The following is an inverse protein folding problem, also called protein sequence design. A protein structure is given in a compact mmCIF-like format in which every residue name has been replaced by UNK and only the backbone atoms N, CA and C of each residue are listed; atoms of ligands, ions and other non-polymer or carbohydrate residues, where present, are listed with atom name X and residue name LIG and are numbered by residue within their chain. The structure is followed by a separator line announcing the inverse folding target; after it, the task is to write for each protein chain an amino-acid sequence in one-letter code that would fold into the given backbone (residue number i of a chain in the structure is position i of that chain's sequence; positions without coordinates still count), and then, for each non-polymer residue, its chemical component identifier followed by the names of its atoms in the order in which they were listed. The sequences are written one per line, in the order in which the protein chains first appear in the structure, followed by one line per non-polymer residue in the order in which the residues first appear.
data_IF_290712659364
#
_entry.id   IF_290712659364
#
_cell.length_a   1.000
_cell.length_b   1.000
_cell.length_c   1.000
_cell.angle_alpha   90.00
_cell.angle_beta   90.00
_cell.angle_gamma   90.00
#
_symmetry.space_group_name_H-M   'P 1'
#
loop_
_entity.id
_entity.type
_entity.pdbx_description
1 polymer ?
#
# COMPACT_ATOMS: atom_id res chain seq x y z
N UNK A 1 -12.86 -18.66 -14.89
CA UNK A 1 -11.43 -19.57 -14.81
C UNK A 1 -9.90 -18.97 -14.71
N UNK A 2 -10.22 -17.47 -14.81
CA UNK A 2 -8.97 -16.26 -14.47
C UNK A 2 -8.57 -16.73 -12.95
N UNK A 3 -9.84 -16.32 -12.54
CA UNK A 3 -9.57 -16.54 -10.65
C UNK A 3 -8.69 -17.98 -10.12
N UNK A 4 -9.47 -18.38 -10.90
CA UNK A 4 -8.49 -20.28 -10.21
C UNK A 4 -7.74 -20.03 -10.61
N UNK A 5 -6.80 -20.08 -11.74
CA UNK A 5 -5.45 -19.72 -12.53
C UNK A 5 -4.79 -18.93 -11.10
N UNK A 6 -5.61 -17.59 -11.16
CA UNK A 6 -4.39 -17.11 -9.88
C UNK A 6 -4.50 -17.67 -8.51
N UNK A 7 -5.51 -18.15 -8.43
CA UNK A 7 -5.43 -19.17 -7.14
C UNK A 7 -4.81 -19.77 -6.85
N UNK A 8 -4.39 -21.10 -8.27
CA UNK A 8 -3.77 -22.24 -7.98
C UNK A 8 -2.16 -21.25 -8.38
N UNK A 9 -1.99 -20.17 -8.84
CA UNK A 9 -0.79 -20.05 -8.76
C UNK A 9 0.30 -19.18 -7.38
N UNK A 10 -0.83 -18.48 -6.75
CA UNK A 10 -1.10 -18.18 -5.62
C UNK A 10 -0.54 -19.25 -4.65
N UNK A 11 -1.16 -20.06 -4.24
CA UNK A 11 -1.02 -21.32 -3.53
C UNK A 11 0.17 -22.44 -4.19
N UNK A 12 0.83 -22.36 -5.16
CA UNK A 12 1.75 -22.86 -5.55
C UNK A 12 3.14 -22.15 -4.96
N UNK A 13 3.14 -20.50 -4.75
CA UNK A 13 3.98 -19.78 -4.56
C UNK A 13 4.02 -19.45 -3.27
N UNK A 14 2.84 -20.20 -2.17
CA UNK A 14 3.01 -20.00 -0.80
C UNK A 14 3.07 -21.24 0.16
N UNK A 15 3.22 -22.41 -0.67
CA UNK A 15 3.88 -23.71 -0.04
C UNK A 15 4.39 -23.72 0.88
N UNK A 16 5.90 -23.20 0.75
CA UNK A 16 6.63 -23.04 1.90
C UNK A 16 6.87 -21.60 2.83
N UNK A 17 5.75 -20.43 2.65
CA UNK A 17 5.43 -19.47 3.64
C UNK A 17 5.19 -19.64 4.91
N UNK A 18 4.53 -20.64 5.49
CA UNK A 18 3.96 -21.83 6.71
C UNK A 18 5.10 -22.59 7.40
N UNK A 19 5.76 -23.02 6.51
CA UNK A 19 6.84 -24.49 7.02
C UNK A 19 7.24 -24.32 8.29
N UNK A 20 7.17 -25.12 9.25
CA UNK A 20 8.00 -24.60 10.29
C UNK A 20 6.91 -24.07 11.72
N UNK A 21 6.16 -23.39 11.15
CA UNK A 21 5.29 -22.70 11.90
C UNK A 21 4.09 -23.78 12.78
N UNK A 22 3.97 -22.72 14.30
CA UNK A 22 3.54 -24.01 15.24
C UNK A 22 1.36 -23.60 14.64
N UNK A 23 1.28 -22.58 14.26
CA UNK A 23 0.16 -22.34 14.20
C UNK A 23 -0.03 -22.59 12.65
N UNK A 24 -1.65 -22.91 12.65
CA UNK A 24 -2.29 -23.81 11.38
C UNK A 24 -1.88 -22.08 10.16
N UNK A 25 -1.43 -22.39 8.53
CA UNK A 25 -1.59 -21.53 8.23
C UNK A 25 -2.63 -20.36 7.84
N UNK A 26 -3.76 -21.14 7.68
CA UNK A 26 -5.62 -20.13 7.99
C UNK A 26 -5.31 -19.36 8.53
N UNK A 27 -5.03 -19.69 9.82
CA UNK A 27 -5.24 -18.63 11.38
C UNK A 27 -4.08 -17.83 11.14
N UNK A 28 -3.23 -18.13 10.82
CA UNK A 28 -2.11 -17.04 10.30
C UNK A 28 -2.77 -15.97 9.87
N UNK A 29 -3.18 -16.45 8.64
CA UNK A 29 -3.62 -15.41 7.31
C UNK A 29 -4.81 -14.57 7.77
N UNK A 30 -6.15 -15.21 8.50
CA UNK A 30 -7.20 -15.03 9.51
C UNK A 30 -6.65 -13.78 9.86
N UNK A 31 -5.80 -13.85 10.87
CA UNK A 31 -5.25 -12.97 11.93
C UNK A 31 -4.90 -11.65 10.78
N UNK A 32 -3.67 -12.20 10.52
CA UNK A 32 -3.08 -10.98 9.37
C UNK A 32 -3.93 -9.80 8.51
N UNK A 33 -4.71 -10.69 7.88
CA UNK A 33 -6.08 -10.14 7.22
C UNK A 33 -7.14 -9.44 7.61
N UNK A 34 -7.77 -10.12 9.19
CA UNK A 34 -8.31 -9.25 9.95
C UNK A 34 -7.29 -7.75 10.25
N UNK A 35 -6.13 -7.95 10.45
CA UNK A 35 -5.79 -6.65 10.86
C UNK A 35 -5.22 -5.54 10.06
N UNK A 36 -5.30 -5.69 8.89
CA UNK A 36 -4.89 -5.10 7.78
C UNK A 36 -6.41 -4.91 6.87
N UNK A 37 -7.26 -5.28 7.08
CA UNK A 37 -8.73 -4.58 6.83
C UNK A 37 -9.58 -3.99 7.71
N UNK A 38 -9.56 -4.33 8.92
CA UNK A 38 -10.34 -3.61 10.02
C UNK A 38 -9.21 -3.05 10.83
N UNK A 39 -9.80 -2.09 11.76
CA UNK A 39 -9.27 -1.55 12.70
C UNK A 39 -9.54 -1.45 14.00
N UNK A 40 -8.78 -2.88 13.86
CA UNK A 40 -8.43 -3.60 14.89
C UNK A 40 -7.23 -3.42 15.35
N UNK A 41 -7.16 -3.57 16.85
CA UNK A 41 -5.81 -3.84 17.69
C UNK A 41 -5.76 -5.01 17.46
N UNK A 42 -4.35 -5.75 17.97
CA UNK A 42 -3.59 -6.46 18.26
C UNK A 42 -4.28 -7.64 19.48
N UNK A 43 -4.75 -6.35 20.43
CA UNK A 43 -5.20 -6.79 21.48
C UNK A 43 -6.55 -7.49 21.06
N UNK A 44 -7.34 -7.08 20.36
CA UNK A 44 -8.66 -7.14 19.82
C UNK A 44 -8.80 -8.61 19.48
N UNK A 45 -7.52 -9.04 18.09
CA UNK A 45 -7.39 -9.78 17.65
C UNK A 45 -7.57 -11.04 18.60
N UNK A 46 -6.20 -10.77 19.58
CA UNK A 46 -6.07 -12.08 20.54
C UNK A 46 -7.26 -12.38 21.37
N UNK A 47 -8.11 -11.10 21.49
CA UNK A 47 -9.15 -11.59 22.51
C UNK A 47 -10.30 -12.51 21.07
N UNK A 48 -10.60 -11.91 20.26
CA UNK A 48 -11.00 -12.78 19.30
C UNK A 48 -10.98 -13.93 18.90
N UNK A 49 -9.68 -14.49 19.09
CA UNK A 49 -9.33 -15.49 18.52
C UNK A 49 -9.53 -16.41 20.15
N UNK A 50 -9.30 -16.19 21.26
CA UNK A 50 -9.78 -16.72 22.28
C UNK A 50 -11.18 -17.43 23.05
N UNK A 51 -11.89 -16.34 22.16
CA UNK A 51 -13.71 -16.70 22.19
C UNK A 51 -13.71 -17.70 21.39
N UNK A 52 -13.03 -18.33 19.99
CA UNK A 52 -13.20 -19.44 19.42
C UNK A 52 -11.91 -20.30 20.03
N UNK A 53 -11.71 -20.58 21.00
CA UNK A 53 -10.58 -22.00 21.30
C UNK A 53 -8.89 -21.27 20.91
N UNK A 54 -9.02 -20.33 20.38
CA UNK A 54 -7.44 -20.32 19.83
C UNK A 54 -6.41 -19.47 20.60
N UNK A 55 -5.61 -20.11 21.61
CA UNK A 55 -4.73 -19.04 22.40
C UNK A 55 -3.57 -18.66 21.35
N UNK A 56 -3.45 -17.16 20.87
CA UNK A 56 -2.47 -16.71 20.03
C UNK A 56 -2.58 -15.59 20.84
N UNK A 57 -1.28 -14.50 21.42
CA UNK A 57 -0.74 -13.60 22.41
C UNK A 57 -0.73 -12.83 20.86
N UNK A 58 -0.85 -11.40 21.27
CA UNK A 58 -0.87 -10.12 20.60
C UNK A 58 0.72 -9.87 19.68
N UNK A 59 1.14 -10.62 20.58
CA UNK A 59 3.09 -10.00 19.52
C UNK A 59 3.16 -11.14 19.47
N UNK A 60 2.71 -12.09 18.99
CA UNK A 60 2.75 -13.09 18.04
C UNK A 60 1.92 -13.03 17.14
N UNK A 61 0.75 -12.43 16.90
CA UNK A 61 -0.02 -11.71 15.86
C UNK A 61 1.02 -10.37 15.61
N UNK A 62 1.52 -9.84 15.97
CA UNK A 62 2.35 -8.97 15.41
C UNK A 62 3.02 -9.45 14.73
N UNK A 63 4.38 -9.92 15.00
CA UNK A 63 5.00 -11.30 14.29
C UNK A 63 4.66 -11.46 12.93
N UNK A 64 3.24 -12.04 13.11
CA UNK A 64 2.49 -12.58 12.07
C UNK A 64 2.37 -11.17 10.29
N UNK A 65 1.80 -9.88 11.22
CA UNK A 65 1.52 -9.23 10.33
C UNK A 65 3.23 -8.50 9.96
N UNK A 66 3.98 -8.58 10.79
CA UNK A 66 5.19 -7.74 10.22
C UNK A 66 5.99 -8.88 9.04
N UNK A 67 5.85 -10.15 9.43
CA UNK A 67 6.33 -10.60 8.50
C UNK A 67 5.66 -11.08 7.24
N UNK A 68 4.26 -11.58 7.21
CA UNK A 68 3.23 -11.49 5.88
C UNK A 68 2.70 -10.74 5.65
N UNK A 69 2.13 -8.88 5.88
CA UNK A 69 1.94 -8.13 5.22
C UNK A 69 2.91 -7.66 3.78
N UNK A 70 4.23 -7.78 3.95
CA UNK A 70 4.57 -7.11 2.98
C UNK A 70 5.00 -8.63 2.10
N UNK A 71 4.84 -9.48 2.41
CA UNK A 71 4.72 -11.01 1.24
C UNK A 71 3.57 -11.03 0.98
N UNK A 72 2.01 -10.47 1.43
CA UNK A 72 0.80 -10.70 0.96
C UNK A 72 0.85 -9.81 -0.46
N UNK A 73 1.65 -8.30 0.06
CA UNK A 73 1.94 -7.21 -1.08
C UNK A 73 2.78 -7.48 -2.44
N UNK A 74 3.83 -8.62 -1.75
CA UNK A 74 4.70 -9.22 -2.76
C UNK A 74 3.84 -10.34 -3.74
N UNK A 75 3.21 -11.10 -3.23
CA UNK A 75 2.49 -11.68 -4.50
C UNK A 75 1.10 -11.59 -5.21
N UNK A 76 0.91 -10.30 -4.67
CA UNK A 76 -0.37 -9.62 -5.53
C UNK A 76 -0.31 -8.80 -6.01
N UNK A 77 0.87 -8.24 -6.42
CA UNK A 77 1.40 -7.08 -6.88
C UNK A 77 1.67 -7.68 -8.24
N UNK A 78 1.56 -9.17 -8.87
CA UNK A 78 1.93 -9.23 -10.28
C UNK A 78 0.20 -9.47 -10.73
N UNK A 79 -0.55 -9.24 -9.78
CA UNK A 79 -1.75 -9.60 -10.57
C UNK A 79 -2.71 -7.79 -10.38
N UNK A 80 -1.76 -6.94 -10.41
CA UNK A 80 -2.65 -5.70 -10.16
C UNK A 80 -3.16 -5.45 -11.28
N UNK A 81 -4.32 -4.62 -11.57
CA UNK A 81 -4.91 -3.97 -12.78
C UNK A 81 -3.59 -3.07 -13.24
N UNK A 82 -3.02 -2.78 -14.77
CA UNK A 82 -2.90 -2.21 -15.56
C UNK A 82 -3.38 -1.01 -15.39
N UNK A 83 -2.59 0.49 -15.13
CA UNK A 83 -2.99 1.49 -14.39
C UNK A 83 -3.13 2.51 -15.74
N UNK A 84 -3.89 3.34 -15.50
CA UNK A 84 -3.76 3.80 -16.86
C UNK A 84 -3.18 5.25 -16.73
N UNK A 85 -2.90 6.05 -17.83
CA UNK A 85 -2.15 7.26 -18.12
C UNK A 85 -2.07 8.49 -17.24
N UNK A 86 -3.19 8.67 -16.58
CA UNK A 86 -3.89 9.57 -15.82
C UNK A 86 -3.87 9.24 -14.30
N UNK A 87 -2.66 9.69 -13.53
CA UNK A 87 -2.25 9.52 -11.78
C UNK A 87 -2.31 10.91 -11.15
N UNK A 88 -3.09 10.52 -9.80
CA UNK A 88 -3.10 11.55 -9.02
C UNK A 88 -2.35 11.05 -8.20
N UNK A 89 -1.38 12.26 -7.25
CA UNK A 89 0.22 12.13 -6.16
C UNK A 89 -0.48 13.05 -5.22
N UNK A 90 -0.70 12.00 -3.70
CA UNK A 90 -0.56 13.36 -2.76
C UNK A 90 0.37 12.36 -1.54
N UNK A 91 0.32 13.21 -0.50
CA UNK A 91 0.71 13.30 0.72
C UNK A 91 0.58 12.80 2.18
N UNK A 92 0.02 12.07 2.84
CA UNK A 92 -0.52 12.40 4.45
C UNK A 92 0.80 11.44 5.16
N UNK A 93 -0.33 12.41 6.69
CA UNK A 93 1.20 11.63 7.55
C UNK A 93 1.21 10.67 8.24
N UNK A 94 2.10 10.18 8.60
CA UNK A 94 1.99 8.94 9.45
C UNK A 94 2.62 9.24 11.23
N UNK A 95 2.15 8.79 12.24
CA UNK A 95 3.02 8.98 13.16
C UNK A 95 4.38 7.70 13.49
N UNK A 96 5.23 8.05 13.48
CA UNK A 96 6.37 6.75 13.98
C UNK A 96 7.10 7.41 14.89
N UNK A 97 7.46 6.62 16.58
CA UNK A 97 7.78 7.34 17.45
C UNK A 97 7.82 8.38 17.91
N UNK A 98 5.95 9.30 18.08
CA UNK A 98 5.98 10.15 18.25
C UNK A 98 5.97 10.90 17.09
N UNK A 99 6.74 10.90 16.30
CA UNK A 99 7.15 12.06 15.14
C UNK A 99 6.40 11.95 14.00
N UNK A 100 5.82 13.17 13.51
CA UNK A 100 5.28 12.74 12.38
C UNK A 100 6.30 12.60 10.79
N UNK A 101 6.15 11.61 9.93
CA UNK A 101 6.43 11.13 8.69
C UNK A 101 5.22 11.53 7.82
N UNK A 102 5.93 11.61 6.53
CA UNK A 102 5.10 11.56 5.46
C UNK A 102 4.88 10.02 4.61
N UNK A 103 3.92 10.20 4.02
CA UNK A 103 3.06 8.79 3.23
C UNK A 103 3.12 9.77 1.67
N UNK A 104 3.86 9.49 0.82
CA UNK A 104 3.47 9.77 -0.79
C UNK A 104 2.97 8.61 -1.16
N UNK A 105 1.71 9.01 -1.83
CA UNK A 105 0.66 8.11 -2.50
C UNK A 105 0.50 8.30 -3.72
N UNK A 106 0.09 7.55 -4.85
CA UNK A 106 -0.77 7.70 -6.07
C UNK A 106 -1.68 6.49 -5.84
N UNK A 107 -2.35 7.44 -7.04
CA UNK A 107 -3.87 6.27 -7.39
C UNK A 107 -3.89 6.73 -8.97
N UNK A 108 -4.77 5.79 -9.73
CA UNK A 108 -5.10 6.66 -10.83
C UNK A 108 -6.42 6.75 -10.88
N UNK A 109 -6.72 7.79 -12.30
CA UNK A 109 -8.32 8.04 -12.38
C UNK A 109 -9.56 7.29 -11.90
N UNK A 110 -8.89 6.15 -11.91
CA UNK A 110 -10.23 4.78 -11.37
C UNK A 110 -10.02 5.05 -9.75
N UNK A 111 -9.01 5.83 -9.08
CA UNK A 111 -9.17 5.19 -7.64
C UNK A 111 -8.10 4.13 -7.29
N UNK A 112 -7.68 3.48 -8.18
CA UNK A 112 -6.68 2.30 -7.90
C UNK A 112 -5.43 2.36 -7.08
N UNK A 113 -5.05 2.18 -6.60
CA UNK A 113 -3.39 2.40 -5.60
C UNK A 113 -1.92 2.05 -6.97
N UNK A 114 -1.28 2.96 -7.22
CA UNK A 114 -0.32 2.65 -7.99
C UNK A 114 1.06 2.35 -7.30
N UNK A 115 1.00 3.43 -6.37
CA UNK A 115 2.58 2.75 -5.33
C UNK A 115 2.53 4.06 -4.38
N UNK A 116 3.71 3.90 -3.26
CA UNK A 116 3.49 4.45 -1.94
C UNK A 116 4.76 4.66 -1.64
N UNK A 117 5.64 5.43 -0.89
CA UNK A 117 6.87 5.74 -0.38
C UNK A 117 5.91 6.58 1.43
N UNK A 118 7.03 5.60 2.07
CA UNK A 118 7.08 6.26 3.11
C UNK A 118 8.76 7.39 3.10
N UNK A 119 8.45 8.39 3.56
CA UNK A 119 9.90 9.26 3.87
C UNK A 119 9.69 9.64 5.26
N UNK A 120 10.86 10.15 6.21
CA UNK A 120 11.23 11.17 6.76
C UNK A 120 11.23 13.22 6.61
N UNK A 121 11.11 13.56 5.55
CA UNK A 121 11.05 14.79 5.17
C UNK A 121 10.12 14.77 3.43
N UNK A 122 9.44 15.84 3.84
CA UNK A 122 8.31 16.71 2.99
C UNK A 122 9.44 17.49 2.11
N UNK A 123 10.02 17.15 0.59
CA UNK A 123 11.18 18.05 0.68
C UNK A 123 11.37 17.34 -0.99
N UNK A 124 12.12 18.28 -1.78
CA UNK A 124 11.96 17.82 -3.49
C UNK A 124 12.85 16.29 -3.41
N UNK A 125 13.65 16.16 -3.04
CA UNK A 125 14.24 14.46 -3.16
C UNK A 125 13.44 13.36 -2.82
N UNK A 126 12.49 13.63 -1.43
CA UNK A 126 11.45 12.96 -1.29
C UNK A 126 10.60 12.77 -2.05
N UNK A 127 9.53 13.64 -3.21
CA UNK A 127 8.90 13.74 -4.01
C UNK A 127 10.13 13.33 -5.43
N UNK A 128 10.94 13.22 -5.53
CA UNK A 128 12.16 12.71 -6.51
C UNK A 128 12.02 11.33 -7.02
N UNK A 129 12.72 10.93 -5.44
CA UNK A 129 12.72 9.40 -5.26
C UNK A 129 10.93 8.50 -5.35
N UNK A 130 9.97 8.81 -5.15
CA UNK A 130 8.69 8.67 -5.14
C UNK A 130 8.08 8.48 -6.59
N UNK A 131 8.53 9.46 -7.33
CA UNK A 131 8.35 9.60 -8.95
C UNK A 131 9.25 8.36 -9.49
N UNK A 132 10.43 8.90 -9.10
CA UNK A 132 11.23 7.49 -9.95
C UNK A 132 11.04 5.95 -9.31
N UNK A 133 11.13 6.37 -8.13
CA UNK A 133 10.20 3.95 -7.09
C UNK A 133 9.06 3.65 -8.16
N UNK A 134 8.16 4.60 -8.34
CA UNK A 134 6.67 4.12 -8.92
C UNK A 134 6.83 4.10 -10.36
N UNK A 135 7.49 5.22 -10.97
CA UNK A 135 7.40 5.01 -12.72
C UNK A 135 8.56 3.46 -12.85
N UNK A 136 9.76 3.55 -12.14
CA UNK A 136 10.83 2.12 -12.40
C UNK A 136 9.78 1.13 -12.34
N UNK A 137 9.14 0.90 -10.78
CA UNK A 137 8.55 0.12 -10.47
C UNK A 137 6.85 -0.28 -11.11
N UNK A 138 6.79 0.39 -11.95
CA UNK A 138 5.51 0.05 -13.22
C UNK A 138 5.31 0.67 -14.67
N UNK A 139 6.25 0.13 -15.48
CA UNK A 139 7.27 1.31 -16.73
C UNK A 139 6.03 1.17 -17.95
N UNK A 140 4.97 -0.13 -17.44
CA UNK A 140 4.20 0.02 -18.65
C UNK A 140 2.93 1.64 -18.32
N UNK A 141 3.47 1.90 -16.69
CA UNK A 141 2.31 3.26 -16.56
C UNK A 141 2.53 4.95 -17.19
N UNK A 142 3.64 4.93 -18.26
CA UNK A 142 3.54 5.80 -18.98
C UNK A 142 2.71 7.56 -18.68
N UNK A 143 2.51 7.82 -17.30
CA UNK A 143 1.50 8.64 -17.57
C UNK A 143 1.82 9.90 -18.22
N UNK A 144 0.73 10.21 -19.06
CA UNK A 144 0.55 11.87 -19.63
C UNK A 144 -0.30 12.56 -18.78
N UNK A 145 -0.76 12.43 -17.32
CA UNK A 145 -1.30 13.79 -17.10
C UNK A 145 -1.10 12.88 -15.51
N UNK A 146 -0.65 14.10 -14.45
CA UNK A 146 -0.12 14.05 -13.08
C UNK A 146 -0.76 15.11 -12.37
N UNK A 147 -1.62 14.57 -11.70
CA UNK A 147 -1.96 15.89 -10.46
C UNK A 147 -2.06 15.41 -9.30
N UNK A 148 -2.24 16.95 -8.53
CA UNK A 148 -1.39 17.18 -7.36
C UNK A 148 -1.90 18.11 -6.65
N UNK A 149 -1.79 18.56 -5.54
CA UNK A 149 -2.18 19.65 -4.56
C UNK A 149 -1.86 20.68 -4.81
N UNK A 150 -0.54 20.72 -5.38
CA UNK A 150 0.11 21.90 -6.29
C UNK A 150 1.49 22.85 -5.46
N UNK A 151 1.84 21.41 -4.06
CA UNK A 151 3.12 22.24 -3.32
C UNK A 151 4.04 22.21 -4.89
N UNK A 152 5.09 23.12 -4.38
CA UNK A 152 6.09 23.36 -5.55
C UNK A 152 6.66 22.70 -5.36
N UNK A 153 7.09 21.23 -5.02
CA UNK A 153 8.11 20.46 -4.88
C UNK A 153 7.91 19.45 -6.23
N UNK A 154 6.62 19.77 -6.38
CA UNK A 154 5.76 18.55 -8.13
C UNK A 154 6.27 18.61 -9.32
N UNK A 155 6.34 20.13 -9.49
CA UNK A 155 6.60 20.28 -10.75
C UNK A 155 8.18 20.06 -11.19
N UNK A 156 9.37 20.38 -10.11
CA UNK A 156 10.43 19.97 -10.53
C UNK A 156 10.62 18.36 -10.62
N UNK A 157 9.89 17.51 -9.67
CA UNK A 157 10.31 16.42 -9.68
C UNK A 157 9.80 15.63 -10.67
N UNK A 158 8.65 16.39 -11.10
CA UNK A 158 7.97 15.59 -12.30
C UNK A 158 8.66 15.73 -13.85
N UNK A 159 9.40 16.83 -13.82
CA UNK A 159 10.33 17.19 -14.86
C UNK A 159 11.46 16.62 -14.86
N UNK A 160 12.26 16.26 -13.34
CA UNK A 160 13.13 15.01 -13.17
C UNK A 160 13.16 14.18 -13.70
N UNK A 161 12.21 13.38 -13.30
CA UNK A 161 11.68 12.45 -13.97
C UNK A 161 11.63 11.87 -15.42
N UNK A 162 10.80 13.17 -16.35
CA UNK A 162 11.05 13.27 -17.26
C UNK A 162 12.29 13.40 -17.97
N UNK A 163 13.03 13.90 -17.83
CA UNK A 163 14.38 14.65 -17.85
C UNK A 163 15.21 13.00 -17.90
N UNK A 164 15.00 12.39 -16.77
CA UNK A 164 15.70 10.63 -16.87
C UNK A 164 14.90 9.76 -17.25
N UNK A 165 13.95 9.87 -18.68
CA UNK A 165 13.43 9.29 -19.10
C UNK A 165 12.25 8.08 -18.49
N UNK A 166 11.65 8.64 -17.77
CA UNK A 166 10.91 7.44 -16.91
C UNK A 166 9.57 7.87 -17.49
N UNK A 167 9.16 8.80 -18.54
CA UNK A 167 7.85 9.15 -19.31
C UNK A 167 8.16 9.14 -20.55
N UNK A 168 7.14 8.75 -21.06
CA UNK A 168 7.18 8.55 -22.69
C UNK A 168 6.81 10.23 -23.09
N UNK A 169 7.40 11.39 -22.32
CA UNK A 169 7.45 12.58 -22.95
C UNK A 169 7.27 13.49 -21.69
N UNK A 170 7.19 14.75 -21.34
CA UNK A 170 6.28 15.45 -20.37
C UNK A 170 5.20 15.68 -19.89
N UNK A 171 4.58 14.77 -19.05
CA UNK A 171 3.39 15.02 -18.56
C UNK A 171 2.96 16.16 -18.42
N UNK A 172 1.58 16.27 -18.51
CA UNK A 172 0.86 17.35 -18.53
C UNK A 172 0.37 17.45 -16.68
N UNK A 173 1.44 18.60 -16.39
CA UNK A 173 0.87 18.73 -14.62
C UNK A 173 -0.68 19.48 -14.18
N UNK A 174 -1.52 18.97 -13.63
CA UNK A 174 -2.74 19.60 -13.50
C UNK A 174 -2.68 19.75 -11.41
N UNK A 175 -2.87 21.20 -11.56
CA UNK A 175 -3.11 21.59 -9.65
C UNK A 175 -4.54 21.72 -9.62
N UNK A 176 -5.20 20.58 -8.82
CA UNK A 176 -6.75 21.04 -8.26
C UNK A 176 -7.56 20.30 -7.09
N UNK A 177 -7.71 21.10 -6.18
CA UNK A 177 -8.09 20.73 -5.36
C UNK A 177 -9.07 19.26 -5.35
N UNK A 178 -10.43 19.93 -6.04
CA UNK A 178 -11.05 19.02 -6.49
C UNK A 178 -10.94 17.30 -6.74
N UNK A 179 -10.01 17.09 -7.67
CA UNK A 179 -9.53 15.82 -8.15
C UNK A 179 -8.66 15.14 -7.23
N UNK A 180 -8.59 15.61 -6.09
CA UNK A 180 -8.01 15.46 -4.99
C UNK A 180 -8.71 14.39 -3.67
N UNK A 181 -9.85 14.54 -4.18
CA UNK A 181 -10.95 13.61 -3.19
C UNK A 181 -10.73 11.71 -3.15
N UNK A 182 -10.55 11.72 -4.72
CA UNK A 182 -10.41 10.27 -4.53
C UNK A 182 -8.91 9.42 -3.28
N UNK A 183 -8.27 10.53 -3.43
CA UNK A 183 -6.70 9.97 -3.04
C UNK A 183 -7.07 10.41 -1.54
N UNK A 184 -7.93 11.35 -1.11
CA UNK A 184 -8.09 11.33 0.40
C UNK A 184 -9.14 10.41 1.04
N UNK A 185 -10.37 10.07 0.21
CA UNK A 185 -10.70 8.65 0.24
C UNK A 185 -9.87 7.57 0.82
N UNK A 186 -9.08 7.69 0.00
CA UNK A 186 -8.05 6.35 0.15
C UNK A 186 -7.09 6.64 1.40
N UNK A 187 -6.26 7.94 1.56
CA UNK A 187 -5.95 7.98 2.72
C UNK A 187 -6.39 7.64 3.56
N UNK A 188 -7.89 8.11 3.82
CA UNK A 188 -8.78 7.96 5.01
C UNK A 188 -8.96 6.64 5.38
N UNK A 189 -9.34 5.35 3.74
CA UNK A 189 -9.10 3.94 4.21
C UNK A 189 -7.63 3.57 5.10
N UNK A 190 -6.56 4.01 4.65
CA UNK A 190 -5.20 3.25 4.84
C UNK A 190 -5.08 4.43 6.24
N UNK A 191 -5.22 5.55 6.54
CA UNK A 191 -5.31 5.72 8.28
C UNK A 191 -6.21 5.09 9.23
N UNK A 192 -7.45 4.51 8.88
CA UNK A 192 -8.23 3.81 9.89
C UNK A 192 -7.92 2.81 10.68
N UNK A 193 -6.98 1.85 9.89
CA UNK A 193 -5.99 1.00 10.25
C UNK A 193 -4.89 1.33 10.70
N UNK A 194 -4.01 2.49 11.10
CA UNK A 194 -3.10 2.36 11.22
C UNK A 194 -2.84 2.67 13.01
N UNK A 195 -1.84 2.04 13.75
CA UNK A 195 -1.75 2.13 15.31
C UNK A 195 -2.02 3.78 15.95
N UNK A 196 -3.58 3.86 16.68
CA UNK A 196 -3.88 4.72 16.78
C UNK A 196 -3.10 5.72 18.36
N UNK A 197 -2.63 4.48 18.85
CA UNK A 197 -1.57 5.03 20.72
C UNK A 197 -0.27 5.05 19.99
N UNK A 198 0.69 6.30 20.01
CA UNK A 198 1.82 6.39 19.77
C UNK A 198 2.45 5.94 18.06
N UNK A 199 1.43 5.61 17.41
CA UNK A 199 2.06 5.41 16.67
C UNK A 199 3.02 4.05 15.58
N UNK A 200 3.44 4.06 14.71
CA UNK A 200 4.21 2.57 14.44
C UNK A 200 5.54 3.14 15.36
N UNK A 201 6.10 1.93 15.43
CA UNK A 201 7.53 1.93 16.53
C UNK A 201 8.83 2.46 15.59
N UNK A 202 8.70 1.81 13.99
CA UNK A 202 10.13 2.35 13.40
C UNK A 202 9.60 2.07 12.27
N UNK A 203 10.60 3.20 11.47
CA UNK A 203 10.31 3.35 10.11
C UNK A 203 9.79 1.69 8.83
N UNK A 204 10.92 0.64 9.33
CA UNK A 204 10.96 -0.67 8.99
C UNK A 204 9.16 -1.48 9.39
N UNK A 205 9.08 -1.25 10.73
CA UNK A 205 7.71 -1.81 10.89
C UNK A 205 6.58 -0.98 9.98
N UNK A 206 6.59 0.14 9.76
CA UNK A 206 5.59 1.18 9.42
C UNK A 206 5.26 0.69 7.87
N UNK A 207 6.31 0.49 7.25
CA UNK A 207 6.50 0.15 5.61
C UNK A 207 6.59 -0.95 5.70
N UNK A 208 6.65 -1.78 6.35
CA UNK A 208 5.78 -3.60 6.39
C UNK A 208 3.91 -3.32 6.20
N UNK A 209 3.77 -3.11 7.37
CA UNK A 209 2.51 -2.93 8.03
C UNK A 209 1.85 -1.83 6.85
N UNK A 210 1.90 -1.16 6.30
CA UNK A 210 1.86 -0.04 5.28
C UNK A 210 2.02 -0.65 3.73
N UNK A 211 2.66 -1.73 3.57
CA UNK A 211 2.46 -2.46 2.23
C UNK A 211 1.24 -3.13 2.13
N UNK A 212 1.17 -3.76 3.56
CA UNK A 212 0.10 -4.84 3.45
C UNK A 212 -1.73 -4.51 3.45
N UNK A 213 -1.70 -2.70 4.12
CA UNK A 213 -3.12 -1.83 3.54
C UNK A 213 -2.97 -2.16 2.52
N UNK A 214 -1.94 -0.94 1.36
CA UNK A 214 -2.37 -1.23 0.55
C UNK A 214 -2.92 -2.43 -0.40
N UNK A 215 -2.25 -4.03 -0.22
CA UNK A 215 -2.37 -4.80 -1.04
C UNK A 215 -4.19 -5.19 -0.51
N UNK A 216 -4.42 -4.89 0.72
CA UNK A 216 -6.20 -5.14 1.18
C UNK A 216 -6.77 -3.48 0.01
N UNK A 217 -6.48 -2.43 -0.32
CA UNK A 217 -7.03 -2.06 -0.95
C UNK A 217 -6.82 -2.62 -2.13
N UNK A 218 -6.03 -3.14 -2.85
CA UNK A 218 -6.16 -3.91 -4.11
C UNK A 218 -7.05 -4.65 -4.62
N UNK A 219 -7.11 -5.79 -3.32
CA UNK A 219 -8.03 -7.11 -3.17
C UNK A 219 -9.61 -5.97 -2.70
N UNK A 220 -9.71 -5.07 -2.28
CA UNK A 220 -10.77 -4.09 -2.42
C UNK A 220 -11.41 -3.83 -3.62
N UNK A 221 -10.35 -3.03 -4.22
CA UNK A 221 -10.94 -2.30 -5.98
C UNK A 221 -11.44 -3.42 -6.72
N UNK A 222 -10.54 -4.65 -6.84
CA UNK A 222 -10.75 -5.72 -7.78
C UNK A 222 -9.12 -5.85 -8.28
N UNK A 223 -8.77 -6.82 -8.73
CA UNK A 223 -7.94 -7.23 -9.87
C UNK A 223 -8.91 -6.97 -11.04
N UNK A 224 -7.99 -6.56 -12.39
CA UNK A 224 -8.37 -6.11 -13.43
C UNK A 224 -9.26 -6.99 -13.91
N UNK A 225 -9.86 -8.03 -13.33
CA UNK A 225 -10.65 -8.95 -13.93
C UNK A 225 -12.54 -8.52 -13.40
N UNK A 226 -12.93 -7.87 -12.21
CA UNK A 226 -14.06 -7.36 -12.09
C UNK A 226 -14.32 -5.91 -12.83
N UNK A 227 -15.02 -6.20 -14.40
CA UNK A 227 -15.38 -4.97 -14.36
C UNK A 227 -16.28 -6.38 -16.18
N UNK A 228 -16.63 -7.07 -16.34
CA UNK A 228 -17.71 -7.15 -17.56
C UNK A 228 -18.99 -7.78 -17.21
#
# INVERSE_FOLDING_TARGET
MILNTIAEKLRRQSKDDFKGRHFEAWLIVQAVTWYLRYPLSYRDLESMFLERGFEVDHSTINRWVLAYAPLIEKRLRPFRRLHCGSIRVDETYVKIRGKWRYLYRAIDKHGVPVDFLLTAKRDLDAAKRFFCKMLKDQPLLGPHKIGTDGAKVYPTAISAAAKAGLTPGAPTHRVSKHLQQGIESDHFHVKKNMPKIGGFQSFPTARRTIAGFEAMLWLKKGFGFAGE
#
